data_IF_879098970125
#
_entry.id   IF_879098970125
#
_cell.length_a   1.000
_cell.length_b   1.000
_cell.length_c   1.000
_cell.angle_alpha   90.00
_cell.angle_beta   90.00
_cell.angle_gamma   90.00
#
_symmetry.space_group_name_H-M   'P 1'
#
loop_
_entity.id
_entity.type
_entity.pdbx_description
1 polymer ?
#
# COMPACT_ATOMS: atom_id res chain seq x y z
N UNK A 1 -0.79 -17.75 14.66
CA UNK A 1 -0.81 -16.60 13.65
C UNK A 1 -0.98 -15.37 13.84
N UNK A 2 0.12 -14.02 13.65
CA UNK A 2 -0.08 -12.99 14.10
C UNK A 2 -0.39 -11.71 13.26
N UNK A 3 -1.16 -10.51 14.05
CA UNK A 3 -1.73 -9.67 13.14
C UNK A 3 -1.39 -8.03 13.81
N UNK A 4 -0.40 -7.73 12.97
CA UNK A 4 -0.21 -6.24 13.28
C UNK A 4 -0.83 -5.12 12.30
N UNK A 5 -1.55 -4.30 12.78
CA UNK A 5 -2.19 -2.96 12.63
C UNK A 5 -1.10 -1.94 11.76
N UNK A 6 -1.21 -1.27 11.27
CA UNK A 6 -0.28 -0.77 10.64
C UNK A 6 -1.34 0.47 10.38
N UNK A 7 -0.20 2.00 10.98
CA UNK A 7 -0.83 2.88 10.91
C UNK A 7 -0.39 4.21 10.92
N UNK A 8 1.22 4.12 10.44
CA UNK A 8 2.22 5.08 10.47
C UNK A 8 2.50 4.60 8.58
N UNK A 9 2.38 5.98 7.82
CA UNK A 9 2.63 5.91 6.33
C UNK A 9 3.70 6.78 6.00
N UNK A 10 4.57 6.65 4.93
CA UNK A 10 5.40 7.96 4.46
C UNK A 10 4.68 8.08 2.77
N UNK A 11 4.66 9.35 2.18
CA UNK A 11 4.53 9.76 1.34
C UNK A 11 5.78 9.22 0.49
N UNK A 12 5.88 8.57 -0.98
CA UNK A 12 6.55 8.05 -1.75
C UNK A 12 6.39 7.62 -3.25
N UNK A 13 7.17 7.02 -3.76
CA UNK A 13 6.82 7.33 -5.51
C UNK A 13 7.74 7.76 -6.66
N UNK A 14 7.41 7.71 -7.72
CA UNK A 14 7.99 8.47 -8.32
C UNK A 14 8.06 9.92 -8.80
N UNK A 15 7.01 10.07 -8.46
CA UNK A 15 6.12 11.84 -8.43
C UNK A 15 5.60 11.93 -7.23
N UNK A 16 6.43 12.01 -6.12
CA UNK A 16 5.47 12.57 -4.77
C UNK A 16 5.54 13.68 -4.45
N UNK A 17 5.49 14.52 -5.30
CA UNK A 17 5.85 16.06 -5.25
C UNK A 17 4.10 16.59 -6.01
N UNK A 18 3.20 15.87 -6.68
CA UNK A 18 2.44 15.74 -7.35
C UNK A 18 1.21 15.13 -6.54
N UNK A 19 1.34 14.24 -5.07
CA UNK A 19 0.43 14.28 -4.36
C UNK A 19 0.22 14.31 -3.14
N UNK A 20 -0.56 14.29 -2.30
CA UNK A 20 -0.56 14.78 -0.91
C UNK A 20 -0.85 13.13 -0.28
N UNK A 21 -0.85 12.98 0.81
CA UNK A 21 -0.97 12.27 2.14
C UNK A 21 -0.97 12.74 3.10
N UNK A 22 -2.58 12.28 3.74
CA UNK A 22 -2.65 12.65 5.49
C UNK A 22 -3.71 12.10 5.78
N UNK A 23 -4.02 12.22 7.55
CA UNK A 23 -5.36 11.66 7.62
C UNK A 23 -6.37 12.38 7.58
N UNK A 24 -7.57 12.28 7.30
CA UNK A 24 -9.04 12.95 6.49
C UNK A 24 -9.52 12.24 8.29
N UNK A 25 -9.43 13.64 9.03
CA UNK A 25 -10.32 14.02 10.15
C UNK A 25 -11.84 14.16 10.12
N UNK A 26 -12.16 14.58 8.98
CA UNK A 26 -13.46 14.64 8.38
C UNK A 26 -14.28 13.54 7.91
N UNK A 27 -13.73 12.60 7.65
CA UNK A 27 -14.03 10.98 7.29
C UNK A 27 -13.55 10.38 8.39
N UNK A 28 -14.34 9.72 8.75
CA UNK A 28 -14.35 8.27 9.75
C UNK A 28 -15.20 7.47 9.14
N UNK A 29 -14.16 6.09 9.04
CA UNK A 29 -14.72 4.49 8.75
C UNK A 29 -14.63 3.21 10.30
N UNK A 30 -15.43 2.95 10.57
CA UNK A 30 -15.01 1.89 11.37
C UNK A 30 -14.54 2.11 12.68
N UNK A 31 -14.98 3.81 13.36
CA UNK A 31 -14.11 4.49 14.39
C UNK A 31 -12.62 4.94 14.37
N UNK A 32 -12.43 4.38 12.85
CA UNK A 32 -11.15 5.50 12.55
C UNK A 32 -10.79 6.36 11.78
N UNK A 33 -9.96 7.12 12.05
CA UNK A 33 -9.79 8.07 10.93
C UNK A 33 -8.65 7.71 9.81
N UNK A 34 -9.19 7.73 8.59
CA UNK A 34 -9.06 6.87 7.39
C UNK A 34 -7.82 8.03 6.49
N UNK A 35 -6.87 7.67 6.08
CA UNK A 35 -5.88 7.95 5.26
C UNK A 35 -5.80 8.25 3.96
N UNK A 36 -5.76 9.31 3.50
CA UNK A 36 -6.43 10.28 2.15
C UNK A 36 -5.18 10.25 1.48
N UNK A 37 -5.02 9.88 0.31
CA UNK A 37 -4.03 10.23 -0.53
C UNK A 37 -4.64 10.68 -1.77
N UNK A 38 -4.17 11.81 -2.73
CA UNK A 38 -4.88 11.98 -3.83
C UNK A 38 -3.97 12.93 -4.59
N UNK A 39 -3.94 13.30 -5.45
CA UNK A 39 -3.24 13.99 -6.81
C UNK A 39 -3.68 15.59 -6.99
N UNK A 40 -2.17 16.72 -6.98
CA UNK A 40 -2.20 17.38 -7.13
C UNK A 40 -3.58 17.78 -8.39
N UNK A 41 -3.79 19.23 -8.55
CA UNK A 41 -5.04 19.63 -10.19
C UNK A 41 -3.88 19.24 -10.96
N UNK A 42 -4.44 18.98 -12.00
CA UNK A 42 -4.04 18.53 -13.36
C UNK A 42 -2.17 17.95 -12.97
N UNK A 43 -1.79 17.63 -11.97
CA UNK A 43 -0.73 16.72 -12.24
C UNK A 43 -0.99 15.13 -12.33
N UNK A 44 0.13 14.46 -13.00
CA UNK A 44 0.18 12.93 -13.30
C UNK A 44 1.42 12.53 -12.58
N UNK A 45 1.42 11.09 -12.73
CA UNK A 45 2.40 9.90 -12.20
C UNK A 45 2.04 9.13 -11.13
N UNK A 46 3.00 8.96 -10.53
CA UNK A 46 3.14 7.92 -9.40
C UNK A 46 3.24 8.16 -7.73
N UNK A 47 2.48 8.00 -7.37
CA UNK A 47 2.57 8.36 -5.61
C UNK A 47 2.05 7.22 -4.68
N UNK A 48 2.33 7.09 -3.96
CA UNK A 48 1.88 5.54 -2.98
C UNK A 48 2.38 6.46 -1.53
N UNK A 49 1.56 5.58 -0.76
CA UNK A 49 1.91 5.27 0.75
C UNK A 49 3.21 4.39 1.17
N UNK A 50 4.04 3.99 2.18
CA UNK A 50 4.75 3.26 2.11
C UNK A 50 5.15 3.01 3.56
N UNK A 51 4.60 1.61 4.51
CA UNK A 51 5.04 1.19 5.54
C UNK A 51 6.62 0.55 5.37
N UNK A 52 7.72 0.39 6.18
CA UNK A 52 8.32 -0.34 5.97
C UNK A 52 8.44 -1.43 7.23
N UNK A 53 8.23 -3.05 6.80
CA UNK A 53 8.14 -3.50 7.80
C UNK A 53 9.44 -4.25 8.33
N UNK A 54 9.28 -4.58 9.59
CA UNK A 54 10.70 -5.30 10.04
C UNK A 54 10.40 -6.46 9.64
N UNK A 55 11.64 -6.84 8.78
CA UNK A 55 11.32 -8.10 8.16
C UNK A 55 12.01 -9.34 8.59
N UNK A 56 12.30 -9.51 9.89
CA UNK A 56 12.78 -10.61 10.48
C UNK A 56 11.60 -11.01 11.02
N UNK A 57 10.45 -10.86 10.92
CA UNK A 57 9.28 -11.29 11.30
C UNK A 57 8.60 -11.65 10.75
N UNK A 58 9.44 -12.00 9.33
CA UNK A 58 7.99 -12.59 8.17
C UNK A 58 9.17 -13.69 7.48
N UNK A 59 10.64 -13.31 7.41
CA UNK A 59 11.15 -14.20 6.36
C UNK A 59 10.86 -15.47 6.68
N UNK A 60 10.81 -16.09 5.47
CA UNK A 60 10.13 -17.43 4.83
C UNK A 60 9.28 -17.87 5.14
N UNK A 61 7.73 -16.91 5.46
CA UNK A 61 6.78 -16.62 5.86
C UNK A 61 5.55 -16.78 4.98
N UNK A 62 4.35 -17.17 4.65
CA UNK A 62 3.24 -16.37 3.96
C UNK A 62 3.27 -15.61 4.43
N UNK A 63 2.48 -14.20 4.27
CA UNK A 63 1.88 -13.07 4.64
C UNK A 63 1.04 -12.19 3.88
N UNK A 64 0.15 -11.87 4.33
CA UNK A 64 -0.85 -11.16 4.22
C UNK A 64 -1.18 -9.56 4.45
N UNK A 65 -0.83 -9.02 3.52
CA UNK A 65 -1.36 -7.58 3.27
C UNK A 65 -2.74 -7.27 3.51
N UNK A 66 -3.93 -6.41 4.36
CA UNK A 66 -5.08 -6.03 3.89
C UNK A 66 -5.47 -5.22 4.22
N UNK A 67 -7.07 -4.30 3.94
CA UNK A 67 -7.27 -3.07 4.45
C UNK A 67 -8.43 -2.87 3.73
N UNK A 68 -8.69 -1.93 4.35
CA UNK A 68 -10.33 -1.27 3.64
C UNK A 68 -10.02 0.05 2.95
N UNK A 69 -10.86 0.29 1.39
CA UNK A 69 -10.17 0.82 0.86
C UNK A 69 -11.57 1.56 0.16
N UNK A 70 -12.12 2.70 -0.37
CA UNK A 70 -12.57 3.76 -1.26
C UNK A 70 -11.68 4.25 -1.99
N UNK A 71 -12.30 4.78 -3.19
CA UNK A 71 -11.72 5.28 -4.09
C UNK A 71 -12.51 6.45 -4.80
N UNK A 72 -12.17 7.52 -5.46
CA UNK A 72 -13.28 8.36 -6.41
C UNK A 72 -12.11 8.75 -7.32
N UNK A 73 -12.85 8.77 -8.69
CA UNK A 73 -12.74 9.46 -10.13
C UNK A 73 -10.96 8.76 -10.33
N UNK A 74 -10.54 7.80 -9.78
CA UNK A 74 -9.07 7.23 -10.32
C UNK A 74 -9.51 6.89 -11.60
N UNK A 75 -8.42 7.86 -12.43
CA UNK A 75 -8.09 7.72 -13.85
C UNK A 75 -7.13 6.45 -14.35
N UNK A 76 -6.64 5.97 -13.62
CA UNK A 76 -5.38 4.90 -14.22
C UNK A 76 -5.72 3.97 -13.30
N UNK A 77 -5.11 4.08 -12.00
CA UNK A 77 -5.79 2.99 -11.05
C UNK A 77 -4.75 3.08 -9.68
N UNK A 78 -5.79 2.48 -8.83
CA UNK A 78 -4.96 2.36 -7.37
C UNK A 78 -5.06 0.91 -6.72
N UNK A 79 -4.30 1.04 -5.85
CA UNK A 79 -4.43 -0.79 -5.14
C UNK A 79 -3.41 -0.36 -3.56
N UNK A 80 -3.55 -1.85 -3.21
CA UNK A 80 -2.21 -2.45 -2.60
C UNK A 80 -1.02 -3.23 -3.36
N UNK A 81 0.08 -2.96 -2.52
CA UNK A 81 1.48 -3.41 -2.88
C UNK A 81 1.82 -4.43 -1.78
N UNK A 82 2.43 -5.30 -1.86
CA UNK A 82 3.82 -5.81 -1.46
C UNK A 82 5.09 -6.06 -1.96
N UNK A 83 5.94 -5.50 -1.40
CA UNK A 83 7.31 -5.49 -2.18
C UNK A 83 8.49 -6.34 -1.32
N UNK A 84 9.51 -7.58 -1.47
CA UNK A 84 10.15 -7.59 -1.02
C UNK A 84 11.42 -7.53 -2.06
N UNK A 85 12.45 -7.03 -1.25
CA UNK A 85 13.97 -6.72 -2.37
C UNK A 85 15.04 -7.36 -2.08
N UNK A 86 15.88 -7.79 -2.63
CA UNK A 86 17.08 -8.75 -2.32
C UNK A 86 18.30 -8.04 -3.31
N UNK A 87 19.43 -7.96 -2.42
CA UNK A 87 20.35 -7.52 -3.48
C UNK A 87 21.17 -8.54 -3.94
N UNK A 88 21.14 -8.94 -5.47
CA UNK A 88 21.82 -9.63 -5.90
C UNK A 88 23.35 -9.07 -6.19
N UNK A 89 24.22 -9.88 -6.86
CA UNK A 89 25.69 -9.63 -7.15
C UNK A 89 25.98 -8.50 -8.07
N UNK A 90 24.76 -8.55 -9.09
CA UNK A 90 24.70 -7.07 -10.22
C UNK A 90 23.46 -7.05 -10.38
N UNK A 91 22.52 -7.05 -9.34
CA UNK A 91 21.49 -6.37 -9.84
C UNK A 91 20.18 -6.64 -8.74
N UNK A 92 19.41 -5.70 -8.32
CA UNK A 92 18.04 -6.21 -7.16
C UNK A 92 17.46 -7.06 -7.85
N UNK A 93 17.05 -8.37 -6.53
CA UNK A 93 15.36 -9.22 -6.92
C UNK A 93 14.57 -8.54 -6.28
N UNK A 94 13.43 -8.46 -6.83
CA UNK A 94 12.62 -7.24 -6.39
C UNK A 94 10.83 -8.51 -6.91
N UNK A 95 10.60 -8.67 -5.76
CA UNK A 95 9.35 -9.53 -5.56
C UNK A 95 8.04 -8.81 -5.32
N UNK A 96 7.15 -8.73 -6.00
CA UNK A 96 6.35 -7.38 -5.75
C UNK A 96 4.82 -8.00 -6.48
N UNK A 97 4.03 -7.55 -5.36
CA UNK A 97 2.77 -8.14 -5.77
C UNK A 97 1.48 -6.96 -5.66
N UNK A 98 1.28 -7.11 -6.83
CA UNK A 98 0.22 -5.96 -6.70
C UNK A 98 -1.61 -6.52 -6.30
N UNK A 99 -2.56 -5.88 -5.39
CA UNK A 99 -4.06 -6.56 -5.37
C UNK A 99 -4.66 -5.75 -7.03
N UNK A 100 -5.74 -6.30 -7.64
CA UNK A 100 -6.56 -5.89 -8.90
C UNK A 100 -6.35 -4.76 -8.83
N UNK A 101 -6.11 -4.26 -9.70
CA UNK A 101 -6.42 -2.61 -10.01
C UNK A 101 -7.42 -1.97 -9.88
N UNK A 102 -7.51 -0.78 -8.93
CA UNK A 102 -8.96 -0.13 -9.08
C UNK A 102 -9.10 1.00 -10.02
N UNK A 103 -10.21 1.14 -10.76
CA UNK A 103 -10.43 2.47 -11.06
C UNK A 103 -11.31 3.20 -11.16
N UNK A 104 -11.64 4.13 -11.61
CA UNK A 104 -12.92 5.47 -11.31
C UNK A 104 -13.52 5.12 -9.78
N UNK A 105 -14.57 5.38 -9.41
CA UNK A 105 -15.21 5.42 -7.98
C UNK A 105 -15.82 4.27 -7.50
N UNK A 106 -15.28 3.52 -6.20
CA UNK A 106 -15.61 2.28 -5.77
C UNK A 106 -15.80 2.72 -4.27
N UNK A 107 -17.15 1.96 -3.64
CA UNK A 107 -17.39 2.02 -1.85
C UNK A 107 -16.13 1.06 -1.42
N UNK A 108 -16.42 1.61 0.16
CA UNK A 108 -15.48 0.62 0.68
C UNK A 108 -15.54 -0.75 1.04
N UNK A 109 -14.44 -1.33 0.85
CA UNK A 109 -14.21 -2.75 0.48
C UNK A 109 -13.20 -2.90 0.83
N UNK A 110 -12.94 -4.20 1.49
CA UNK A 110 -11.86 -5.16 1.89
C UNK A 110 -11.09 -5.47 0.61
N UNK A 111 -9.42 -5.45 0.73
CA UNK A 111 -8.60 -5.81 -0.66
C UNK A 111 -7.66 -6.39 0.39
N UNK A 112 -6.83 -7.57 0.10
CA UNK A 112 -5.37 -7.70 0.12
C UNK A 112 -4.40 -8.26 -0.86
N UNK A 113 -3.25 -8.74 -0.27
CA UNK A 113 -2.32 -9.04 -1.21
C UNK A 113 -1.86 -10.55 -0.47
N UNK A 114 -1.09 -11.46 -0.96
CA UNK A 114 -0.48 -11.79 -0.45
C UNK A 114 0.62 -12.59 -0.61
N UNK A 115 1.90 -12.52 -0.15
CA UNK A 115 3.23 -12.76 -0.41
C UNK A 115 4.01 -14.19 0.06
N UNK A 116 4.15 -14.69 -0.47
CA UNK A 116 5.71 -16.03 -0.08
C UNK A 116 6.87 -14.67 0.52
N UNK A 117 7.13 -14.44 1.90
CA UNK A 117 8.26 -14.20 1.85
C UNK A 117 9.34 -14.72 2.22
N UNK A 118 10.80 -14.46 0.59
CA UNK A 118 11.89 -15.33 0.96
C UNK A 118 12.73 -14.95 1.92
N UNK A 119 13.52 -16.00 1.92
CA UNK A 119 14.45 -15.54 3.50
C UNK A 119 15.84 -14.71 3.47
N UNK A 120 15.92 -14.26 2.72
CA UNK A 120 17.25 -13.74 2.26
C UNK A 120 17.35 -12.30 1.34
N UNK A 121 15.96 -11.25 2.10
CA UNK A 121 15.77 -9.96 1.63
C UNK A 121 16.61 -9.05 2.29
N UNK A 122 16.71 -7.57 1.72
CA UNK A 122 17.21 -6.38 2.42
C UNK A 122 16.03 -6.00 3.42
N UNK A 123 14.78 -5.76 2.59
CA UNK A 123 13.93 -5.04 2.89
C UNK A 123 12.25 -5.35 2.45
N UNK A 124 11.28 -4.93 3.31
CA UNK A 124 10.30 -5.34 2.92
C UNK A 124 9.41 -4.11 3.26
N UNK A 125 8.37 -4.31 2.28
CA UNK A 125 7.78 -2.97 2.43
C UNK A 125 5.98 -3.31 1.90
N UNK A 126 5.33 -2.07 2.42
CA UNK A 126 3.99 -2.45 2.26
C UNK A 126 3.26 -0.94 1.68
N UNK A 127 2.05 -0.93 0.97
CA UNK A 127 1.89 0.44 0.12
C UNK A 127 0.17 0.36 -0.62
N UNK A 128 -0.34 1.66 -0.67
CA UNK A 128 -1.41 1.84 -1.22
C UNK A 128 -1.01 2.90 -2.17
N UNK A 129 -0.87 2.42 -3.76
CA UNK A 129 -0.53 3.59 -4.27
C UNK A 129 -1.60 4.02 -5.33
N UNK A 130 -1.40 5.10 -5.93
CA UNK A 130 -2.24 5.85 -7.06
C UNK A 130 -1.34 5.85 -8.18
N UNK A 131 -1.74 5.60 -9.13
CA UNK A 131 -1.09 6.22 -10.63
C UNK A 131 -1.99 7.09 -11.29
N UNK A 132 -1.80 8.22 -12.22
CA UNK A 132 -2.37 9.31 -12.67
C UNK A 132 -3.12 10.48 -11.62
N UNK A 133 -4.48 10.41 -11.99
CA UNK A 133 -5.09 11.46 -11.04
C UNK A 133 -6.79 10.18 -10.25
N UNK A 134 -6.89 11.01 -9.14
CA UNK A 134 -7.98 10.58 -8.55
C UNK A 134 -7.23 10.90 -6.76
N UNK A 135 -8.49 10.25 -6.15
CA UNK A 135 -8.75 10.04 -5.01
C UNK A 135 -9.03 8.70 -4.23
N UNK A 136 -7.55 8.21 -2.74
CA UNK A 136 -8.00 7.13 -2.48
C UNK A 136 -7.69 7.20 -0.86
N UNK A 137 -8.60 6.52 -0.02
CA UNK A 137 -8.86 6.40 1.26
C UNK A 137 -8.62 5.24 1.70
N UNK A 138 -7.85 4.94 2.65
CA UNK A 138 -7.66 3.47 3.06
C UNK A 138 -7.56 3.73 4.68
N UNK A 139 -7.97 2.39 5.09
CA UNK A 139 -8.25 2.20 6.78
C UNK A 139 -7.99 1.05 7.36
N UNK A 140 -7.99 0.49 8.30
CA UNK A 140 -7.89 -0.31 8.97
C UNK A 140 -7.15 -1.95 8.64
N UNK A 141 -5.87 -1.14 8.16
CA UNK A 141 -4.38 -1.85 7.16
C UNK A 141 -3.98 -2.87 7.99
N UNK A 142 -3.78 -4.00 7.83
CA UNK A 142 -2.96 -5.08 8.68
C UNK A 142 -1.97 -5.68 7.77
N UNK A 143 -1.16 -6.37 8.67
CA UNK A 143 0.41 -7.42 8.08
C UNK A 143 -0.32 -8.34 8.94
N UNK A 144 -0.52 -9.78 8.55
CA UNK A 144 -0.26 -11.46 9.16
C UNK A 144 0.15 -12.15 8.83
N UNK A 145 0.69 -13.22 9.42
CA UNK A 145 1.06 -14.38 8.80
C UNK A 145 0.54 -15.40 8.67
N UNK A 146 0.48 -16.10 7.25
CA UNK A 146 -0.78 -17.11 7.41
C UNK A 146 0.03 -18.31 6.74
N UNK A 147 -0.91 -19.30 6.43
CA UNK A 147 -0.54 -21.22 6.39
C UNK A 147 -0.85 -20.98 5.25
#
# INVERSE_FOLDING_TARGET
MKIRKLTEWILGGRNPGNYILFSDIDMKYSNEVPKYLYSLENKEGYGTSIHFLDKSLYLGKRVKFSGMIMTKSIKEYAGLWIRAEQEGRNHWDVYHINSNPLSETNPWKEYCVILDVPKNIETLSVGVSLKGTGHIWFSSMTIETIE
#
